data_IF_523079245876
#
_entry.id   IF_523079245876
#
_cell.length_a   1.000
_cell.length_b   1.000
_cell.length_c   1.000
_cell.angle_alpha   90.00
_cell.angle_beta   90.00
_cell.angle_gamma   90.00
#
_symmetry.space_group_name_H-M   'P 1'
#
loop_
_entity.id
_entity.type
_entity.pdbx_description
1 polymer ?
#
# COMPACT_ATOMS: atom_id res chain seq x y z
N UNK A 1 32.22 18.28 -24.18
CA UNK A 1 32.84 18.58 -23.03
C UNK A 1 31.89 19.09 -21.82
N UNK A 2 30.33 18.92 -21.78
CA UNK A 2 29.27 19.64 -20.96
C UNK A 2 29.25 18.38 -20.29
N UNK A 3 28.89 16.68 -20.72
CA UNK A 3 28.20 15.99 -20.18
C UNK A 3 28.72 15.33 -18.82
N UNK A 4 30.21 15.58 -18.52
CA UNK A 4 30.71 14.66 -17.53
C UNK A 4 30.85 15.60 -16.13
N UNK A 5 30.30 16.99 -16.23
CA UNK A 5 30.46 17.82 -15.09
C UNK A 5 28.59 17.17 -14.54
N UNK A 6 27.83 17.01 -15.18
CA UNK A 6 26.87 16.91 -14.64
C UNK A 6 26.41 15.62 -14.18
N UNK A 7 27.64 14.36 -14.40
CA UNK A 7 27.88 13.04 -13.62
C UNK A 7 28.80 12.94 -12.13
N UNK A 8 29.21 14.20 -12.07
CA UNK A 8 29.77 14.84 -10.83
C UNK A 8 29.24 14.92 -9.87
N UNK A 9 27.89 16.07 -10.00
CA UNK A 9 27.28 16.09 -9.68
C UNK A 9 26.13 15.02 -9.07
N UNK A 10 25.73 13.83 -9.51
CA UNK A 10 25.32 12.85 -8.71
C UNK A 10 26.39 11.78 -8.09
N UNK A 11 27.40 11.82 -8.39
CA UNK A 11 28.21 11.37 -7.07
C UNK A 11 27.58 10.98 -6.02
N UNK A 12 27.57 11.93 -5.46
CA UNK A 12 26.76 11.97 -3.86
C UNK A 12 25.57 11.28 -3.83
N UNK A 13 24.74 11.45 -4.32
CA UNK A 13 23.31 10.71 -3.90
C UNK A 13 23.88 9.14 -4.57
N UNK A 14 24.74 8.98 -5.60
CA UNK A 14 25.10 7.55 -6.02
C UNK A 14 26.05 7.03 -4.70
N UNK A 15 26.78 7.55 -3.83
CA UNK A 15 27.51 7.35 -2.80
C UNK A 15 26.16 6.51 -1.51
N UNK A 16 25.47 7.66 -1.63
CA UNK A 16 24.18 7.79 -0.61
C UNK A 16 23.49 6.63 -0.78
N UNK A 17 22.61 6.33 -1.78
CA UNK A 17 21.90 5.34 -2.45
C UNK A 17 23.09 3.72 -2.17
N UNK A 18 24.14 3.20 -2.34
CA UNK A 18 25.33 2.23 -2.10
C UNK A 18 24.92 2.11 -0.72
N UNK A 19 25.26 3.13 0.07
CA UNK A 19 25.49 2.94 1.47
C UNK A 19 24.30 2.97 1.96
N UNK A 20 23.57 3.24 1.54
CA UNK A 20 21.90 3.35 2.72
C UNK A 20 20.95 2.25 2.55
N UNK A 21 21.27 1.78 1.08
CA UNK A 21 20.27 1.07 0.20
C UNK A 21 20.84 -0.31 -0.21
N UNK A 22 22.00 -0.05 -0.48
CA UNK A 22 22.96 -1.74 -1.31
C UNK A 22 23.18 -2.22 0.10
N UNK A 23 23.97 -1.52 0.64
CA UNK A 23 24.75 -2.08 2.13
C UNK A 23 24.05 -2.93 2.99
N UNK A 24 22.92 -2.42 3.31
CA UNK A 24 22.16 -2.55 4.30
C UNK A 24 21.16 -4.09 3.62
N UNK A 25 20.75 -4.14 2.59
CA UNK A 25 20.13 -4.97 1.64
C UNK A 25 21.18 -6.26 1.72
N UNK A 26 22.36 -6.11 0.98
CA UNK A 26 23.27 -7.13 1.12
C UNK A 26 23.87 -7.91 2.64
N UNK A 27 23.79 -7.09 3.98
CA UNK A 27 23.99 -7.73 4.66
C UNK A 27 22.45 -8.65 5.11
N UNK A 28 21.26 -8.35 4.79
CA UNK A 28 20.10 -8.98 4.95
C UNK A 28 20.49 -10.17 3.93
N UNK A 29 21.06 -9.90 2.76
CA UNK A 29 20.61 -11.20 1.95
C UNK A 29 22.01 -12.28 2.52
N UNK A 30 22.97 -11.82 2.99
CA UNK A 30 23.78 -12.24 3.99
C UNK A 30 23.72 -13.27 4.85
N UNK A 31 22.54 -12.36 5.79
CA UNK A 31 22.49 -13.46 6.48
C UNK A 31 20.94 -14.25 6.06
N UNK A 32 20.23 -13.87 5.51
CA UNK A 32 19.84 -14.71 4.71
C UNK A 32 20.51 -16.36 3.84
N UNK A 33 21.57 -16.58 3.64
CA UNK A 33 22.05 -17.28 2.99
C UNK A 33 22.69 -17.74 4.35
N UNK A 34 22.96 -17.54 5.04
CA UNK A 34 23.86 -18.09 6.28
C UNK A 34 23.03 -19.23 7.33
N UNK A 35 24.23 -20.38 7.89
CA UNK A 35 23.73 -21.08 8.78
C UNK A 35 24.12 -19.70 10.25
N UNK A 36 22.52 -19.53 11.39
CA UNK A 36 23.73 -18.55 12.04
C UNK A 36 24.62 -19.71 13.02
N UNK A 37 24.82 -20.96 13.29
CA UNK A 37 25.58 -21.33 14.09
C UNK A 37 26.95 -21.96 13.51
N UNK A 38 27.12 -22.03 12.06
CA UNK A 38 28.34 -22.54 11.77
C UNK A 38 28.94 -21.01 10.61
N UNK A 39 28.16 -20.47 10.69
CA UNK A 39 28.24 -19.23 9.41
C UNK A 39 28.53 -19.94 7.70
N UNK A 40 28.32 -21.27 7.33
CA UNK A 40 28.50 -21.11 6.05
C UNK A 40 27.36 -20.85 5.36
N UNK A 41 27.56 -20.73 4.59
CA UNK A 41 26.47 -20.68 3.11
C UNK A 41 25.25 -22.12 3.30
N UNK A 42 24.22 -21.44 3.60
CA UNK A 42 23.31 -22.58 3.64
C UNK A 42 21.86 -22.00 2.97
N UNK A 43 21.01 -22.71 2.04
CA UNK A 43 19.70 -22.62 1.60
C UNK A 43 18.83 -23.47 2.47
N UNK A 44 19.43 -23.49 3.62
CA UNK A 44 18.29 -24.71 4.98
C UNK A 44 16.80 -23.45 5.31
N UNK A 45 17.27 -22.03 5.09
CA UNK A 45 16.26 -20.66 5.72
C UNK A 45 15.58 -20.74 4.31
N UNK A 46 15.77 -20.70 3.54
CA UNK A 46 14.70 -20.37 2.09
C UNK A 46 14.00 -21.89 2.15
N UNK A 47 14.34 -23.07 2.40
CA UNK A 47 14.05 -24.29 2.26
C UNK A 47 12.58 -24.60 3.32
N UNK A 48 12.86 -23.64 4.56
CA UNK A 48 11.66 -23.68 5.43
C UNK A 48 10.60 -22.52 5.33
N UNK A 49 11.28 -22.03 4.49
CA UNK A 49 9.64 -20.82 3.91
C UNK A 49 8.46 -21.66 4.17
N UNK A 50 8.62 -22.62 3.39
CA UNK A 50 6.76 -23.40 3.11
C UNK A 50 6.32 -23.22 4.18
N UNK A 51 6.65 -23.55 5.63
CA UNK A 51 6.22 -23.29 6.62
C UNK A 51 5.42 -21.88 6.94
N UNK A 52 5.80 -21.10 5.71
CA UNK A 52 4.76 -19.13 6.17
C UNK A 52 4.61 -19.25 4.92
N UNK A 53 4.51 -19.94 4.07
CA UNK A 53 3.27 -19.46 2.67
C UNK A 53 1.99 -19.30 3.16
N UNK A 54 1.29 -20.21 3.81
CA UNK A 54 0.44 -19.37 4.37
C UNK A 54 -0.22 -17.97 5.07
N UNK A 55 0.90 -17.47 5.58
CA UNK A 55 1.33 -16.10 6.09
C UNK A 55 1.42 -15.34 4.77
N UNK A 56 1.78 -15.72 4.13
CA UNK A 56 2.30 -14.93 3.02
C UNK A 56 1.20 -14.63 1.94
N UNK A 57 0.38 -15.88 1.85
CA UNK A 57 -0.71 -15.85 0.86
C UNK A 57 -1.85 -15.02 1.32
N UNK A 58 -1.94 -15.04 2.73
CA UNK A 58 -2.88 -14.09 3.48
C UNK A 58 -2.69 -12.70 3.29
N UNK A 59 -1.02 -12.18 3.54
CA UNK A 59 -0.95 -10.82 3.74
C UNK A 59 -1.29 -10.76 2.17
N UNK A 60 -0.80 -11.35 0.94
CA UNK A 60 -0.91 -10.49 -0.43
C UNK A 60 -2.41 -10.46 -0.58
N UNK A 61 -3.41 -11.73 -0.01
CA UNK A 61 -4.90 -12.01 0.03
C UNK A 61 -5.67 -10.13 0.53
N UNK A 62 -5.28 -9.85 2.13
CA UNK A 62 -5.67 -8.64 2.97
C UNK A 62 -4.96 -7.95 1.52
N UNK A 63 -3.54 -7.55 1.17
CA UNK A 63 -2.92 -6.02 0.50
C UNK A 63 -4.20 -5.98 -0.66
N UNK A 64 -4.62 -7.10 -1.33
CA UNK A 64 -5.69 -7.18 -2.36
C UNK A 64 -6.95 -6.29 -2.60
N UNK A 65 -7.57 -7.01 -1.59
CA UNK A 65 -8.61 -6.98 -0.69
C UNK A 65 -9.01 -5.41 -0.28
N UNK A 66 -7.90 -5.13 0.54
CA UNK A 66 -7.98 -3.95 1.09
C UNK A 66 -7.71 -2.66 0.19
N UNK A 67 -6.65 -2.68 -1.21
CA UNK A 67 -6.49 -1.79 -2.18
C UNK A 67 -7.51 -1.84 -2.98
N UNK A 68 -8.84 -2.83 -3.07
CA UNK A 68 -10.16 -3.31 -4.21
C UNK A 68 -10.66 -2.54 -3.31
N UNK A 69 -10.94 -2.73 -1.97
CA UNK A 69 -11.66 -1.56 -1.32
C UNK A 69 -11.77 0.05 -1.35
N UNK A 70 -10.09 -0.13 -1.16
CA UNK A 70 -9.54 1.15 -1.64
C UNK A 70 -10.08 2.10 -3.01
N UNK A 71 -9.89 1.33 -4.16
CA UNK A 71 -10.35 1.61 -5.58
C UNK A 71 -11.60 1.72 -5.55
N UNK A 72 -13.01 1.33 -4.88
CA UNK A 72 -13.77 1.19 -4.91
C UNK A 72 -14.26 2.79 -3.75
N UNK A 73 -14.08 2.88 -3.16
CA UNK A 73 -14.16 3.70 -2.41
C UNK A 73 -13.39 4.89 -2.79
N UNK A 74 -11.99 5.41 -3.36
CA UNK A 74 -11.62 6.27 -3.71
C UNK A 74 -11.39 6.28 -4.86
N UNK A 75 -11.82 6.04 -6.09
CA UNK A 75 -12.71 6.53 -7.49
C UNK A 75 -13.68 7.34 -7.18
N UNK A 76 -14.38 7.22 -7.00
CA UNK A 76 -16.17 7.89 -6.60
C UNK A 76 -15.45 9.24 -6.06
N UNK A 77 -14.67 9.44 -5.35
CA UNK A 77 -13.71 10.47 -4.70
C UNK A 77 -13.17 11.26 -5.24
N UNK A 78 -12.58 10.58 -5.95
CA UNK A 78 -11.40 11.19 -6.76
C UNK A 78 -12.01 12.01 -7.48
N UNK A 79 -12.98 11.26 -8.66
CA UNK A 79 -14.02 11.34 -9.79
C UNK A 79 -14.78 13.04 -9.23
N UNK A 80 -15.49 12.87 -8.13
CA UNK A 80 -16.27 13.88 -7.57
C UNK A 80 -15.40 14.96 -7.23
N UNK A 81 -13.76 15.09 -6.88
CA UNK A 81 -12.91 16.22 -6.74
C UNK A 81 -12.88 16.64 -7.96
N UNK A 82 -12.29 15.74 -8.75
CA UNK A 82 -11.97 16.34 -10.21
C UNK A 82 -12.75 17.10 -11.33
N UNK A 83 -14.37 16.87 -10.85
CA UNK A 83 -15.59 17.68 -11.50
C UNK A 83 -15.81 19.10 -10.15
N UNK A 84 -14.89 19.51 -8.99
CA UNK A 84 -15.71 20.43 -8.36
C UNK A 84 -14.64 21.88 -9.36
N UNK A 85 -15.20 23.12 -8.73
CA UNK A 85 -14.69 23.87 -8.97
C UNK A 85 -13.08 24.19 -8.37
N UNK A 86 -12.64 25.48 -8.79
CA UNK A 86 -11.02 25.13 -8.50
C UNK A 86 -10.82 25.37 -7.09
N UNK A 87 -11.46 26.05 -6.66
CA UNK A 87 -11.00 26.95 -4.94
C UNK A 87 -11.66 25.28 -4.02
N UNK A 88 -12.85 24.95 -4.43
CA UNK A 88 -13.05 23.35 -3.84
C UNK A 88 -12.27 22.41 -4.13
N UNK A 89 -11.77 22.11 -5.41
CA UNK A 89 -10.93 20.96 -5.43
C UNK A 89 -9.61 21.31 -4.81
N UNK A 90 -8.44 22.49 -4.43
CA UNK A 90 -7.61 22.52 -4.10
C UNK A 90 -8.22 21.94 -2.41
N UNK A 91 -9.16 22.38 -2.15
CA UNK A 91 -9.61 22.20 -0.08
C UNK A 91 -9.81 21.01 -0.22
N UNK A 92 -10.70 19.91 -0.69
CA UNK A 92 -10.68 18.77 -0.91
C UNK A 92 -9.83 18.00 -1.01
N UNK A 93 -8.88 18.30 -2.07
CA UNK A 93 -7.31 17.48 -2.11
C UNK A 93 -6.58 17.80 -0.75
N UNK A 94 -6.45 19.15 -0.27
CA UNK A 94 -5.75 18.85 0.89
C UNK A 94 -6.69 18.20 2.77
N UNK A 95 -8.22 18.52 2.20
CA UNK A 95 -8.54 17.32 2.59
C UNK A 95 -8.19 16.20 3.25
N UNK A 96 -7.91 15.50 2.14
CA UNK A 96 -7.69 14.17 1.67
C UNK A 96 -6.48 14.00 2.33
N UNK A 97 -5.63 14.79 1.97
CA UNK A 97 -4.02 14.51 2.47
C UNK A 97 -4.03 14.98 4.28
N UNK A 98 -5.03 15.62 4.85
CA UNK A 98 -4.34 15.90 5.93
C UNK A 98 -4.53 14.73 7.36
N UNK A 99 -5.09 13.24 6.84
CA UNK A 99 -5.09 12.09 7.84
C UNK A 99 -3.24 11.64 7.73
N UNK A 100 -2.74 12.29 6.09
CA UNK A 100 -1.31 11.26 6.03
C UNK A 100 -0.56 12.32 6.72
N UNK A 101 -0.57 13.46 7.53
CA UNK A 101 0.21 14.24 8.30
C UNK A 101 -0.10 13.91 9.77
N UNK A 102 -1.46 12.72 9.88
CA UNK A 102 -0.64 12.57 11.29
C UNK A 102 0.24 10.99 11.69
N UNK A 103 0.51 10.81 12.70
CA UNK A 103 0.93 9.75 13.26
C UNK A 103 -0.11 8.42 12.33
N UNK A 104 0.96 7.74 11.76
CA UNK A 104 0.31 6.51 11.14
C UNK A 104 -0.10 5.32 12.77
N UNK A 105 0.57 5.34 14.03
CA UNK A 105 0.59 4.98 14.89
C UNK A 105 -0.62 5.46 15.79
N UNK A 106 -0.53 6.72 15.92
CA UNK A 106 -1.74 7.09 16.61
C UNK A 106 -3.43 6.90 15.82
N UNK A 107 -3.01 6.70 14.31
CA UNK A 107 -4.28 6.94 13.58
C UNK A 107 -4.77 5.28 13.74
N UNK A 108 -3.74 4.41 13.79
CA UNK A 108 -3.91 3.04 14.38
C UNK A 108 -4.92 2.64 15.80
N UNK A 109 -3.89 3.36 16.64
CA UNK A 109 -3.87 3.34 17.65
C UNK A 109 -5.98 3.62 18.24
N UNK A 110 -6.27 5.24 17.83
CA UNK A 110 -7.56 5.37 17.80
C UNK A 110 -8.58 4.44 17.30
N UNK A 111 -8.46 3.74 16.22
CA UNK A 111 -9.29 2.47 15.65
C UNK A 111 -8.88 1.44 16.97
N UNK A 112 -8.01 0.89 17.29
CA UNK A 112 -8.45 0.06 18.28
C UNK A 112 -9.06 1.10 19.78
N UNK A 113 -8.97 2.23 19.79
CA UNK A 113 -9.76 2.56 20.97
C UNK A 113 -11.30 2.71 20.43
N UNK A 114 -11.62 2.22 19.12
CA UNK A 114 -13.19 2.98 18.72
C UNK A 114 -13.81 1.26 18.64
N UNK A 115 -12.91 0.41 18.20
CA UNK A 115 -13.57 -1.16 17.99
C UNK A 115 -13.60 -1.84 19.15
N UNK A 116 -12.50 -1.77 20.42
CA UNK A 116 -12.59 -2.21 21.36
C UNK A 116 -13.90 -2.55 22.11
N UNK A 117 -13.94 -4.09 22.89
CA UNK A 117 -15.07 -3.98 23.30
C UNK A 117 -16.27 -2.93 24.50
N UNK A 118 -15.71 -2.18 24.92
CA UNK A 118 -15.78 -0.97 25.42
C UNK A 118 -15.50 0.15 25.00
N UNK A 119 -15.64 -0.08 23.59
CA UNK A 119 -15.09 1.32 22.70
C UNK A 119 -16.10 2.09 22.61
N UNK A 120 -16.20 3.44 22.10
CA UNK A 120 -17.13 3.98 21.19
C UNK A 120 -18.73 2.99 20.51
N UNK A 121 -17.92 3.12 19.42
CA UNK A 121 -18.94 1.69 18.87
C UNK A 121 -19.69 1.01 19.65
N UNK A 122 -18.85 0.27 20.11
CA UNK A 122 -19.99 -0.75 20.96
C UNK A 122 -20.74 -0.46 21.73
N UNK A 123 -20.47 0.70 22.55
CA UNK A 123 -21.25 1.20 23.50
C UNK A 123 -22.47 1.95 22.50
N UNK A 124 -22.62 2.53 21.19
CA UNK A 124 -23.49 2.88 20.55
C UNK A 124 -24.13 2.26 20.16
N UNK A 125 -23.74 0.69 19.96
CA UNK A 125 -24.77 -0.79 19.28
C UNK A 125 -25.34 -1.38 20.52
N UNK A 126 -24.79 -0.96 22.07
CA UNK A 126 -25.36 -1.59 22.77
C UNK A 126 -27.22 -0.44 23.66
N UNK A 127 -26.44 1.05 23.33
CA UNK A 127 -27.73 1.82 23.29
C UNK A 127 -28.57 1.57 22.47
N UNK A 128 -28.56 1.17 21.17
CA UNK A 128 -29.57 0.99 20.18
C UNK A 128 -30.32 -0.33 20.33
N UNK A 129 -30.00 -0.88 20.74
CA UNK A 129 -29.98 -2.29 21.42
C UNK A 129 -29.75 -3.60 20.65
N UNK A 130 -28.78 -3.44 19.84
CA UNK A 130 -27.92 -4.44 19.01
C UNK A 130 -27.56 -5.17 20.10
N UNK A 131 -26.52 -4.81 21.06
CA UNK A 131 -25.95 -5.92 21.78
C UNK A 131 -24.45 -5.51 21.13
N UNK A 132 -23.53 -6.13 22.53
CA UNK A 132 -21.44 -5.62 21.74
C UNK A 132 -21.53 -6.61 20.81
N UNK A 133 -20.61 -6.39 20.08
CA UNK A 133 -19.82 -7.80 18.93
C UNK A 133 -19.01 -7.26 19.16
N UNK A 134 -18.03 -8.25 18.80
CA UNK A 134 -16.54 -8.65 18.42
C UNK A 134 -16.03 -8.04 17.31
N UNK A 135 -15.95 -6.68 17.51
CA UNK A 135 -15.02 -6.22 15.97
C UNK A 135 -13.60 -6.06 15.80
N UNK A 136 -13.01 -5.88 17.44
CA UNK A 136 -11.97 -5.78 17.46
C UNK A 136 -11.10 -7.54 17.12
N UNK A 137 -10.26 -7.21 16.79
CA UNK A 137 -9.32 -8.89 16.69
C UNK A 137 -9.79 -9.82 15.82
N UNK A 138 -10.43 -9.21 14.89
CA UNK A 138 -10.90 -9.53 13.45
C UNK A 138 -10.26 -9.34 11.81
N UNK A 139 -9.89 -10.16 11.39
CA UNK A 139 -9.61 -10.16 9.37
C UNK A 139 -10.43 -8.68 9.12
N UNK A 140 -11.78 -8.31 9.56
CA UNK A 140 -12.03 -6.89 9.31
C UNK A 140 -11.76 -6.02 9.75
N UNK A 141 -11.35 -5.65 10.78
CA UNK A 141 -10.78 -5.01 11.60
C UNK A 141 -9.34 -4.80 11.04
N UNK A 142 -8.47 -5.56 10.88
CA UNK A 142 -7.40 -5.27 10.09
C UNK A 142 -6.98 -4.81 8.57
N UNK A 143 -8.29 -5.17 8.19
CA UNK A 143 -8.26 -4.68 6.74
C UNK A 143 -9.32 -3.45 6.85
N UNK A 144 -10.04 -2.50 7.53
CA UNK A 144 -11.11 -1.82 7.94
C UNK A 144 -9.69 -0.61 7.83
N UNK A 145 -8.43 -1.02 9.08
CA UNK A 145 -7.32 -0.30 9.25
C UNK A 145 -6.62 -0.29 8.68
N UNK A 146 -6.07 -1.22 7.78
CA UNK A 146 -5.77 -1.17 6.21
C UNK A 146 -6.28 0.20 5.11
N UNK A 147 -7.36 -0.20 4.84
CA UNK A 147 -8.42 0.80 4.18
C UNK A 147 -8.14 2.26 4.48
N UNK A 148 -8.82 2.60 5.86
CA UNK A 148 -8.43 3.86 6.44
C UNK A 148 -7.27 4.47 6.08
N UNK A 149 -5.86 3.61 6.68
CA UNK A 149 -4.30 4.46 6.19
C UNK A 149 -4.45 4.84 5.14
N UNK A 150 -4.43 3.51 4.21
CA UNK A 150 -4.20 3.40 2.49
C UNK A 150 -4.97 3.98 1.73
N UNK A 151 -6.54 4.64 2.06
CA UNK A 151 -7.18 5.40 1.34
C UNK A 151 -6.99 6.74 0.68
N UNK A 152 -6.06 7.61 1.37
CA UNK A 152 -5.70 8.68 0.24
C UNK A 152 -4.79 8.44 -0.74
N UNK A 153 -3.40 7.53 -0.51
CA UNK A 153 -2.78 6.90 -1.84
C UNK A 153 -3.34 6.49 -2.90
N UNK A 154 -4.87 5.65 -2.64
CA UNK A 154 -5.76 5.74 -3.76
C UNK A 154 -6.03 6.52 -4.33
N UNK A 155 -7.02 7.70 -3.56
CA UNK A 155 -7.50 8.57 -4.01
C UNK A 155 -6.23 10.01 -4.77
N UNK A 156 -5.18 10.36 -4.55
CA UNK A 156 -4.49 10.93 -5.36
C UNK A 156 -3.72 10.89 -6.46
N UNK A 157 -2.92 9.35 -6.82
CA UNK A 157 -2.83 9.64 -8.23
C UNK A 157 -4.23 9.30 -9.44
N UNK A 158 -5.52 8.62 -8.64
CA UNK A 158 -6.77 8.77 -9.29
C UNK A 158 -6.69 9.74 -9.69
N UNK A 159 -6.93 11.31 -8.52
CA UNK A 159 -7.09 12.65 -9.03
C UNK A 159 -6.50 13.09 -9.78
N UNK A 160 -5.01 13.03 -9.68
CA UNK A 160 -3.71 13.64 -10.46
C UNK A 160 -4.11 13.42 -12.03
N UNK A 161 -4.53 12.10 -12.66
CA UNK A 161 -4.97 11.61 -13.61
C UNK A 161 -6.15 12.15 -14.13
N UNK A 162 -7.24 12.12 -13.39
CA UNK A 162 -8.50 12.33 -14.10
C UNK A 162 -8.82 13.75 -14.18
N UNK A 163 -8.39 14.78 -13.21
CA UNK A 163 -8.19 16.27 -13.64
C UNK A 163 -7.83 16.33 -15.04
N UNK A 164 -6.93 15.82 -15.28
CA UNK A 164 -6.18 15.60 -16.82
C UNK A 164 -6.71 15.39 -17.46
N UNK A 165 -7.53 15.05 -17.67
CA UNK A 165 -8.73 14.17 -18.82
C UNK A 165 -9.29 15.47 -19.86
N UNK A 166 -9.08 15.47 -20.80
CA UNK A 166 -10.00 16.98 -21.48
C UNK A 166 -11.21 16.49 -21.50
N UNK A 167 -11.96 17.85 -20.88
CA UNK A 167 -13.62 17.71 -20.79
C UNK A 167 -14.23 17.43 -22.63
N UNK A 168 -13.47 18.06 -23.35
CA UNK A 168 -13.88 17.92 -25.21
C UNK A 168 -14.17 16.12 -25.37
N UNK A 169 -13.02 15.28 -25.20
CA UNK A 169 -13.35 13.54 -25.38
C UNK A 169 -14.69 13.54 -24.36
N UNK A 170 -15.33 14.10 -23.17
CA UNK A 170 -16.41 13.70 -22.54
C UNK A 170 -17.03 13.97 -23.35
N UNK A 171 -18.07 15.53 -23.58
CA UNK A 171 -18.43 16.29 -24.75
C UNK A 171 -18.88 15.43 -25.89
N UNK A 172 -18.02 15.30 -26.73
CA UNK A 172 -17.51 14.46 -28.00
C UNK A 172 -18.35 12.71 -27.98
N UNK A 173 -18.44 12.51 -26.50
CA UNK A 173 -18.26 10.94 -26.27
C UNK A 173 -20.57 11.11 -26.26
N UNK A 174 -20.66 12.15 -25.61
CA UNK A 174 -22.31 12.61 -25.14
C UNK A 174 -22.93 12.74 -26.61
N UNK A 175 -21.84 14.39 -27.45
CA UNK A 175 -22.80 14.29 -28.61
C UNK A 175 -23.29 12.79 -29.76
N UNK A 176 -22.13 11.85 -29.65
CA UNK A 176 -22.24 11.04 -30.51
C UNK A 176 -23.27 9.53 -29.68
N UNK A 177 -24.21 10.21 -28.66
CA UNK A 177 -25.43 9.38 -28.18
C UNK A 177 -24.80 8.64 -26.96
N UNK A 178 -23.87 8.76 -26.18
CA UNK A 178 -23.67 7.85 -25.09
C UNK A 178 -24.25 8.69 -24.20
N UNK A 179 -24.71 7.83 -23.08
CA UNK A 179 -25.60 8.00 -21.66
C UNK A 179 -24.17 8.52 -20.74
N UNK A 180 -24.33 9.31 -19.74
CA UNK A 180 -23.35 9.55 -18.90
C UNK A 180 -22.58 8.14 -18.02
N UNK A 181 -23.36 6.96 -17.91
CA UNK A 181 -22.60 5.72 -17.70
C UNK A 181 -22.19 5.22 -18.34
N UNK A 182 -21.91 5.17 -19.87
CA UNK A 182 -21.46 4.78 -20.82
C UNK A 182 -20.22 5.87 -21.46
N UNK A 183 -20.23 6.73 -21.03
CA UNK A 183 -19.34 7.96 -21.20
C UNK A 183 -18.00 7.58 -19.95
N UNK A 184 -18.50 7.20 -19.17
CA UNK A 184 -17.46 6.70 -18.07
C UNK A 184 -17.09 5.68 -18.10
N UNK A 185 -18.10 4.73 -18.51
CA UNK A 185 -17.33 3.52 -18.65
C UNK A 185 -16.21 3.23 -20.07
N UNK A 186 -16.46 3.67 -20.58
CA UNK A 186 -16.18 4.01 -22.47
C UNK A 186 -14.67 4.79 -22.78
N UNK A 187 -15.00 5.77 -22.33
CA UNK A 187 -13.98 6.86 -22.01
C UNK A 187 -13.26 7.43 -20.71
N UNK A 188 -14.12 7.67 -19.44
CA UNK A 188 -13.03 7.65 -18.11
C UNK A 188 -12.30 6.93 -17.96
N UNK A 189 -12.76 5.88 -17.58
CA UNK A 189 -12.40 4.70 -17.33
C UNK A 189 -11.31 4.03 -17.79
N UNK A 190 -11.05 4.18 -18.61
CA UNK A 190 -9.67 3.63 -19.78
C UNK A 190 -8.69 4.57 -19.90
N UNK A 191 -9.40 5.58 -19.81
CA UNK A 191 -8.15 6.52 -19.76
C UNK A 191 -7.96 7.37 -18.12
N UNK A 192 -7.97 6.52 -17.30
CA UNK A 192 -7.92 6.91 -15.45
C UNK A 192 -7.35 5.29 -15.08
N UNK A 193 -7.00 4.31 -16.32
CA UNK A 193 -6.33 2.86 -15.90
C UNK A 193 -4.42 3.63 -15.19
N UNK A 194 -4.15 4.30 -15.88
CA UNK A 194 -2.85 4.72 -15.25
C UNK A 194 -2.67 5.01 -13.83
N UNK A 195 -3.74 5.34 -13.17
CA UNK A 195 -4.22 6.47 -12.22
C UNK A 195 -4.44 5.12 -11.18
N UNK A 196 -5.34 4.42 -11.65
CA UNK A 196 -6.07 3.15 -11.26
C UNK A 196 -4.58 2.27 -11.05
N UNK A 197 -3.80 2.16 -11.55
CA UNK A 197 -2.55 1.40 -11.36
C UNK A 197 -1.55 1.60 -10.70
N UNK A 198 -1.30 3.25 -10.57
CA UNK A 198 -0.43 3.80 -9.58
C UNK A 198 -0.85 3.83 -8.17
N UNK A 199 -2.48 4.13 -8.40
CA UNK A 199 -3.02 3.58 -7.12
C UNK A 199 -2.94 2.62 -6.12
N UNK A 200 -3.29 1.56 -7.04
CA UNK A 200 -3.47 0.01 -6.23
C UNK A 200 -1.72 -0.45 -6.29
N UNK A 201 -0.74 0.17 -6.81
CA UNK A 201 0.45 -0.14 -6.42
C UNK A 201 0.97 0.79 -4.88
N UNK A 202 0.39 1.92 -5.36
CA UNK A 202 1.16 2.79 -3.78
C UNK A 202 0.19 2.47 -2.34
N UNK A 203 -0.95 1.36 -2.80
CA UNK A 203 -1.64 1.21 -1.71
C UNK A 203 -0.91 -0.48 -1.13
N UNK A 204 -1.03 -1.45 -2.55
CA UNK A 204 -0.58 -2.90 -2.42
C UNK A 204 0.62 -2.75 -1.33
N UNK A 205 1.73 -2.19 -1.98
CA UNK A 205 3.08 -2.47 -1.60
C UNK A 205 3.41 -2.30 -0.08
N UNK A 206 2.31 -1.13 0.34
CA UNK A 206 2.86 -0.79 2.18
C UNK A 206 1.89 -1.71 2.87
N UNK A 207 0.49 -2.09 2.44
CA UNK A 207 -0.20 -3.02 2.82
C UNK A 207 0.03 -4.35 3.29
N UNK A 208 0.90 -4.82 1.92
CA UNK A 208 1.62 -6.55 2.18
C UNK A 208 2.76 -6.62 3.50
N UNK A 209 3.64 -5.25 3.20
CA UNK A 209 4.61 -5.41 4.47
C UNK A 209 3.97 -4.64 5.50
N UNK A 210 2.56 -4.27 5.81
CA UNK A 210 2.53 -3.88 6.97
C UNK A 210 2.40 -4.98 7.78
N UNK A 211 2.86 -4.26 9.72
CA UNK A 211 3.15 -5.22 11.00
C UNK A 211 2.32 -4.33 11.97
N UNK A 212 2.31 -3.45 12.00
CA UNK A 212 1.51 -2.69 12.67
C UNK A 212 -0.21 -2.61 13.06
N UNK A 213 -0.82 -2.44 11.97
CA UNK A 213 -2.33 -2.62 12.31
C UNK A 213 -2.55 -4.45 12.62
N UNK A 214 -1.88 -4.90 11.79
CA UNK A 214 -2.23 -6.40 12.08
C UNK A 214 -2.14 -6.97 13.84
N UNK A 215 -0.78 -6.89 14.23
CA UNK A 215 -0.51 -6.86 15.79
C UNK A 215 -1.39 -5.94 16.69
N UNK A 216 -2.07 -4.39 15.95
CA UNK A 216 -3.39 -4.05 16.98
C UNK A 216 -4.13 -4.59 16.76
N UNK A 217 -4.92 -4.25 15.34
CA UNK A 217 -5.91 -4.60 14.98
C UNK A 217 -6.68 -6.34 14.89
N UNK A 218 -5.44 -6.71 14.65
CA UNK A 218 -5.58 -8.55 14.58
C UNK A 218 -5.42 -9.35 15.84
N UNK A 219 -5.86 -10.31 15.64
CA UNK A 219 -5.27 -11.75 16.25
C UNK A 219 -3.98 -12.54 15.62
N UNK A 220 -3.93 -13.84 16.69
CA UNK A 220 -3.03 -14.67 16.34
C UNK A 220 -3.07 -15.26 15.11
N UNK A 221 -4.68 -15.43 14.35
CA UNK A 221 -5.04 -16.03 13.18
C UNK A 221 -4.69 -14.71 12.21
N UNK A 222 -4.75 -13.88 12.54
CA UNK A 222 -4.40 -12.81 11.57
C UNK A 222 -3.08 -12.30 11.34
N UNK A 223 -2.43 -12.78 11.76
CA UNK A 223 -0.62 -12.51 11.71
C UNK A 223 -0.89 -12.45 10.44
N UNK A 224 -0.06 -11.62 9.77
CA UNK A 224 0.53 -10.94 8.80
C UNK A 224 2.48 -11.19 8.40
N UNK A 225 2.70 -11.14 7.15
CA UNK A 225 4.02 -11.67 7.07
C UNK A 225 5.10 -10.45 7.97
N UNK A 226 4.59 -9.52 7.80
CA UNK A 226 5.33 -8.23 8.48
C UNK A 226 5.55 -8.32 9.96
N UNK A 227 4.90 -8.77 10.40
CA UNK A 227 4.21 -9.47 12.31
C UNK A 227 5.17 -10.36 12.03
N UNK A 228 5.27 -11.44 11.29
CA UNK A 228 6.24 -12.61 11.17
C UNK A 228 7.80 -12.11 11.45
N UNK A 229 7.77 -11.41 10.66
CA UNK A 229 9.61 -10.52 10.37
C UNK A 229 9.80 -10.06 11.57
N UNK A 230 8.89 -9.08 12.20
CA UNK A 230 9.32 -8.33 13.18
C UNK A 230 9.41 -9.66 14.50
N UNK A 231 8.52 -10.15 14.85
CA UNK A 231 9.05 -11.36 15.91
C UNK A 231 9.97 -12.09 15.56
N UNK A 232 10.39 -12.86 14.62
CA UNK A 232 12.06 -13.02 14.08
C UNK A 232 12.95 -12.61 14.91
N UNK A 233 12.80 -11.03 14.23
CA UNK A 233 14.00 -10.48 14.52
C UNK A 233 14.24 -10.02 15.90
N UNK A 234 13.12 -9.88 16.77
CA UNK A 234 13.03 -9.21 18.37
C UNK A 234 12.63 -10.39 19.10
N UNK A 235 11.92 -11.31 19.06
CA UNK A 235 11.28 -12.71 19.98
C UNK A 235 11.90 -13.73 19.91
N UNK A 236 12.26 -14.57 18.68
CA UNK A 236 12.21 -15.63 18.47
C UNK A 236 14.10 -15.42 18.11
N UNK A 237 14.82 -14.91 18.12
CA UNK A 237 16.19 -15.04 18.05
C UNK A 237 17.03 -15.59 16.86
N UNK A 238 16.31 -15.52 15.56
CA UNK A 238 16.45 -16.28 14.63
C UNK A 238 16.54 -14.94 13.53
N UNK A 239 17.29 -13.88 13.39
CA UNK A 239 17.41 -13.23 12.24
C UNK A 239 18.04 -13.50 11.12
N UNK A 240 18.25 -14.77 10.85
CA UNK A 240 18.57 -15.88 9.42
C UNK A 240 17.53 -16.10 8.89
N UNK A 241 16.20 -16.44 9.70
CA UNK A 241 15.49 -16.59 9.24
C UNK A 241 14.54 -15.35 8.83
N UNK A 242 14.34 -14.55 9.79
CA UNK A 242 13.79 -13.83 9.28
C UNK A 242 13.99 -12.35 8.16
N UNK A 243 15.68 -12.72 8.10
CA UNK A 243 16.44 -12.26 6.62
C UNK A 243 15.65 -12.61 5.45
N UNK A 244 15.62 -14.38 5.54
CA UNK A 244 14.99 -15.13 4.13
C UNK A 244 13.27 -14.75 3.93
N UNK A 245 12.59 -14.38 5.35
CA UNK A 245 11.71 -14.21 4.94
C UNK A 245 11.32 -12.64 4.58
N UNK A 246 12.13 -12.41 4.77
CA UNK A 246 12.24 -10.34 4.51
C UNK A 246 12.44 -10.48 2.93
N UNK A 247 13.52 -11.30 2.42
CA UNK A 247 14.38 -10.84 0.98
C UNK A 247 12.98 -11.58 0.26
N UNK A 248 12.44 -12.46 0.17
CA UNK A 248 11.48 -13.17 -0.24
C UNK A 248 10.33 -12.19 -0.38
N UNK A 249 9.68 -11.66 0.83
CA UNK A 249 9.04 -10.76 0.58
C UNK A 249 9.11 -9.38 -0.15
N UNK A 250 10.60 -8.81 -0.54
CA UNK A 250 10.94 -7.96 -0.70
C UNK A 250 10.80 -8.63 -2.45
N UNK A 251 11.36 -9.65 -3.02
CA UNK A 251 11.31 -10.50 -4.16
C UNK A 251 9.76 -10.24 -4.59
N UNK A 252 8.99 -10.80 -4.06
CA UNK A 252 7.40 -10.77 -4.08
C UNK A 252 6.63 -9.14 -4.60
N UNK A 253 7.63 -8.37 -3.75
CA UNK A 253 6.71 -7.03 -3.90
C UNK A 253 7.30 -6.64 -4.94
N UNK A 254 8.66 -6.19 -5.55
CA UNK A 254 9.32 -6.30 -7.06
C UNK A 254 8.44 -7.09 -8.09
N UNK A 255 8.21 -8.12 -8.06
CA UNK A 255 7.64 -8.68 -9.13
C UNK A 255 6.15 -8.04 -8.90
N UNK A 256 5.68 -8.18 -7.88
CA UNK A 256 4.13 -7.77 -8.31
C UNK A 256 4.11 -6.38 -8.74
N UNK A 257 4.95 -5.41 -8.29
CA UNK A 257 5.20 -4.23 -8.87
C UNK A 257 5.79 -3.85 -10.56
N UNK A 258 6.67 -5.02 -10.66
CA UNK A 258 7.15 -4.99 -12.23
C UNK A 258 6.15 -5.10 -13.18
N UNK A 259 4.78 -6.00 -12.30
CA UNK A 259 4.19 -6.44 -13.48
C UNK A 259 3.03 -5.28 -13.19
N UNK A 260 2.85 -5.01 -12.33
CA UNK A 260 1.24 -3.59 -12.41
C UNK A 260 1.80 -2.24 -12.85
N UNK A 261 3.41 -2.22 -13.34
CA UNK A 261 3.98 -1.04 -14.01
C UNK A 261 3.74 -1.46 -15.68
N UNK A 262 4.51 -2.90 -15.62
CA UNK A 262 4.30 -3.19 -17.33
C UNK A 262 3.09 -2.91 -17.73
N UNK A 263 1.57 -2.86 -17.15
CA UNK A 263 0.37 -2.94 -17.61
C UNK A 263 -0.35 -1.61 -17.22
N UNK A 264 0.47 -0.79 -16.67
CA UNK A 264 0.24 0.93 -16.62
C UNK A 264 0.93 1.78 -17.79
N UNK A 265 1.60 0.98 -18.78
CA UNK A 265 2.34 1.95 -19.83
C UNK A 265 3.25 3.03 -18.84
N UNK A 266 4.32 3.20 -19.91
CA UNK A 266 5.68 3.60 -19.18
C UNK A 266 5.23 5.33 -18.91
N UNK A 267 4.73 5.87 -18.16
CA UNK A 267 4.16 7.80 -17.94
C UNK A 267 5.17 7.98 -16.60
N UNK A 268 6.21 7.05 -16.47
CA UNK A 268 6.84 7.77 -15.20
C UNK A 268 8.02 8.21 -16.36
N UNK A 269 7.72 8.43 -17.03
CA UNK A 269 9.24 9.06 -18.42
C UNK A 269 9.28 10.30 -17.96
N UNK A 270 8.26 11.18 -18.05
CA UNK A 270 7.63 12.47 -18.35
C UNK A 270 7.92 13.41 -17.23
N UNK A 271 8.58 13.31 -15.83
CA UNK A 271 9.32 14.56 -15.05
C UNK A 271 10.64 14.25 -14.81
N UNK A 272 11.45 14.42 -16.29
CA UNK A 272 12.74 15.04 -16.35
C UNK A 272 12.82 16.07 -17.46
N UNK A 273 12.25 17.33 -17.30
CA UNK A 273 12.58 18.93 -17.91
C UNK A 273 12.64 19.59 -16.58
#
# INVERSE_FOLDING_TARGET
MKKNKAAWLTVPYMVWMIVFTLIPLGVVAYYALTDPDTGAFTLSNLMDLSKFLPVLGRSVGYAVISALICLILGYPVAYFIAHCKPFAQKMLYMLVMLPMCMSFLLRTLAWVGLLQDTGIINNLLDAIGIGRLTLIRTPAAVILGMVYNYLPYMILPLYAIIVKIDGRLIEAAEDLGCTPLQTFIKVILPLSVPGILSGMTMVFVPAVSTFYISSKLGNTETTLIGDLIERLFKQADNPNLGAAVSLVLMALVLICTGLMNRFGGDEEGGVIV
#
